data_IF_075037314720
#
_entry.id   IF_075037314720
#
_cell.length_a   1.000
_cell.length_b   1.000
_cell.length_c   1.000
_cell.angle_alpha   90.00
_cell.angle_beta   90.00
_cell.angle_gamma   90.00
#
_symmetry.space_group_name_H-M   'P 1'
#
loop_
_entity.id
_entity.type
_entity.pdbx_description
1 polymer ?
#
# COMPACT_ATOMS: atom_id res chain seq x y z
N UNK A 1 9.90 -22.39 -4.67
CA UNK A 1 9.35 -21.20 -5.93
C UNK A 1 9.73 -20.03 -5.01
N UNK A 2 9.69 -19.50 -5.75
CA UNK A 2 10.37 -17.79 -5.14
C UNK A 2 8.53 -17.20 -5.16
N UNK A 3 7.63 -17.17 -4.70
CA UNK A 3 6.68 -16.41 -4.78
C UNK A 3 6.93 -15.60 -4.92
N UNK A 4 7.10 -15.25 -5.93
CA UNK A 4 6.61 -13.32 -6.83
C UNK A 4 5.31 -13.07 -6.15
N UNK A 5 5.12 -11.76 -5.90
CA UNK A 5 3.97 -11.23 -5.77
C UNK A 5 2.75 -11.62 -6.77
N UNK A 6 2.16 -12.31 -6.31
CA UNK A 6 1.10 -12.19 -7.78
C UNK A 6 -0.51 -11.25 -7.42
N UNK A 7 0.60 -10.65 -8.15
CA UNK A 7 -0.93 -9.27 -8.19
C UNK A 7 -1.57 -9.56 -9.44
N UNK A 8 -2.84 -9.90 -8.66
CA UNK A 8 -3.73 -10.38 -9.71
C UNK A 8 -4.65 -8.85 -9.79
N UNK A 9 -4.84 -8.04 -9.69
CA UNK A 9 -5.74 -6.90 -9.94
C UNK A 9 -4.53 -5.48 -10.29
N UNK A 10 -4.59 -5.12 -11.14
CA UNK A 10 -3.77 -3.57 -12.18
C UNK A 10 -4.06 -2.71 -10.78
N UNK A 11 -5.39 -2.20 -10.18
CA UNK A 11 -5.81 -1.21 -9.23
C UNK A 11 -5.15 -1.53 -8.25
N UNK A 12 -4.69 -2.47 -7.50
CA UNK A 12 -3.80 -2.91 -6.23
C UNK A 12 -2.58 -2.14 -6.32
N UNK A 13 -1.96 -1.63 -7.80
CA UNK A 13 -0.76 -0.96 -7.92
C UNK A 13 -1.01 0.76 -7.69
N UNK A 14 -1.86 0.81 -7.34
CA UNK A 14 -2.74 2.21 -6.88
C UNK A 14 -2.69 2.39 -5.09
N UNK A 15 -2.36 1.31 -4.52
CA UNK A 15 -1.86 1.51 -3.38
C UNK A 15 -0.87 1.31 -2.92
N UNK A 16 0.27 0.91 -3.99
CA UNK A 16 2.15 1.58 -4.08
C UNK A 16 1.82 3.01 -4.38
N UNK A 17 1.14 3.64 -5.01
CA UNK A 17 1.19 5.24 -4.70
C UNK A 17 0.97 6.08 -3.93
N UNK A 18 0.72 5.80 -2.43
CA UNK A 18 0.86 6.09 -1.63
C UNK A 18 2.01 6.60 -1.21
N UNK A 19 3.46 5.64 -1.54
CA UNK A 19 4.37 5.95 -1.27
C UNK A 19 5.14 7.00 -1.46
N UNK A 20 5.11 7.19 -3.23
CA UNK A 20 5.52 8.56 -3.51
C UNK A 20 4.65 9.83 -3.20
N UNK A 21 3.59 9.17 -3.20
CA UNK A 21 2.40 10.68 -3.09
C UNK A 21 3.09 11.07 -1.32
N UNK A 22 3.23 9.97 -0.02
CA UNK A 22 3.35 10.31 0.78
C UNK A 22 5.22 11.07 0.72
N UNK A 23 6.01 10.51 0.45
CA UNK A 23 7.14 10.78 -0.09
C UNK A 23 7.35 12.04 -0.56
N UNK A 24 6.46 13.16 -1.30
CA UNK A 24 6.63 13.68 -2.10
C UNK A 24 5.97 15.28 -1.16
N UNK A 25 4.76 14.51 -0.25
CA UNK A 25 3.95 15.86 0.83
C UNK A 25 5.34 16.34 1.61
N UNK A 26 5.75 14.84 2.37
CA UNK A 26 6.75 14.97 3.08
C UNK A 26 8.01 16.63 2.69
N UNK A 27 8.54 15.96 1.22
CA UNK A 27 9.60 16.74 0.82
C UNK A 27 8.96 17.99 0.94
N UNK A 28 7.49 18.10 0.30
CA UNK A 28 7.46 19.74 -0.24
C UNK A 28 6.52 20.65 0.76
N UNK A 29 5.92 19.92 1.82
CA UNK A 29 5.18 20.48 2.76
C UNK A 29 5.96 20.30 4.06
N UNK A 30 6.18 19.02 4.66
CA UNK A 30 7.00 19.15 6.20
C UNK A 30 7.98 19.66 6.17
N UNK A 31 9.01 19.65 5.50
CA UNK A 31 10.41 20.12 5.45
C UNK A 31 10.60 21.49 4.86
N UNK A 32 10.18 21.83 3.75
CA UNK A 32 9.40 23.23 2.85
C UNK A 32 9.07 24.09 3.94
N UNK A 33 8.42 24.15 4.84
CA UNK A 33 7.34 25.02 5.59
C UNK A 33 7.94 25.04 6.89
N UNK A 34 8.65 24.08 7.25
CA UNK A 34 8.72 24.33 8.65
C UNK A 34 8.33 22.66 9.60
N UNK A 35 9.02 21.70 9.74
CA UNK A 35 9.21 21.20 10.46
C UNK A 35 8.16 20.77 11.72
N UNK A 36 6.80 20.38 10.99
CA UNK A 36 5.47 19.93 12.04
C UNK A 36 5.38 18.40 12.10
N UNK A 37 5.60 18.27 13.52
CA UNK A 37 5.56 16.84 13.57
C UNK A 37 4.42 16.34 13.84
N UNK A 38 3.08 16.60 14.06
CA UNK A 38 1.72 15.89 13.30
C UNK A 38 1.13 15.87 11.87
N UNK A 39 1.93 16.74 11.72
CA UNK A 39 1.60 16.55 9.77
C UNK A 39 2.55 15.49 9.15
N UNK A 40 3.76 15.50 9.49
CA UNK A 40 4.88 14.19 9.35
C UNK A 40 4.32 13.20 9.64
N UNK A 41 3.45 12.97 10.87
CA UNK A 41 3.21 11.72 11.49
C UNK A 41 2.34 11.59 10.67
N UNK A 42 1.11 12.28 10.36
CA UNK A 42 0.14 12.04 9.27
C UNK A 42 0.09 11.79 8.29
N UNK A 43 1.25 11.74 7.08
CA UNK A 43 2.13 11.47 6.56
C UNK A 43 2.65 10.24 6.23
N UNK A 44 3.35 9.78 7.29
CA UNK A 44 3.49 8.57 7.56
C UNK A 44 2.44 7.31 7.59
N UNK A 45 1.50 7.56 8.75
CA UNK A 45 0.39 6.93 8.86
C UNK A 45 -0.27 6.44 7.49
N UNK A 46 -0.96 7.77 6.76
CA UNK A 46 -1.63 7.50 5.28
C UNK A 46 -0.44 6.47 4.49
N UNK A 47 1.44 6.19 4.59
CA UNK A 47 1.61 5.85 3.86
C UNK A 47 1.92 4.26 3.80
N UNK A 48 1.20 4.06 5.40
CA UNK A 48 1.53 2.71 5.80
C UNK A 48 0.44 2.29 5.56
N UNK A 49 -0.87 2.79 5.90
CA UNK A 49 -1.99 2.45 5.58
C UNK A 49 -2.16 1.73 3.62
N UNK A 50 -1.49 2.31 3.10
CA UNK A 50 -1.67 1.87 1.49
C UNK A 50 -0.83 0.53 1.24
N UNK A 51 0.38 0.78 2.14
CA UNK A 51 1.50 -0.44 2.18
C UNK A 51 0.66 -1.43 2.90
N UNK A 52 -0.17 -1.33 3.78
CA UNK A 52 -0.77 -2.42 4.31
C UNK A 52 -2.03 -2.75 3.78
N UNK A 53 -2.86 -2.22 2.94
CA UNK A 53 -3.40 -2.53 1.78
C UNK A 53 -3.57 -3.30 0.76
N UNK A 54 -2.17 -3.09 -0.37
CA UNK A 54 -1.45 -3.09 -1.30
C UNK A 54 -0.57 -4.44 -0.70
N UNK A 55 0.27 -4.95 0.84
CA UNK A 55 0.71 -6.08 0.66
C UNK A 55 -0.82 -7.29 1.17
N UNK A 56 -1.83 -6.64 1.72
CA UNK A 56 -3.42 -7.52 2.07
C UNK A 56 -3.72 -8.06 1.01
N UNK A 57 -4.33 -6.97 -0.04
CA UNK A 57 -4.75 -7.19 -1.16
C UNK A 57 -3.71 -8.57 -1.97
N UNK A 58 -2.59 -8.54 -2.44
CA UNK A 58 -1.88 -8.78 -2.92
C UNK A 58 -1.54 -10.54 -2.07
N UNK A 59 -1.80 -10.45 -0.77
CA UNK A 59 -1.15 -12.40 0.15
C UNK A 59 -2.60 -12.48 -0.06
N UNK A 60 -3.56 -12.25 0.52
CA UNK A 60 -4.69 -12.69 0.40
C UNK A 60 -6.22 -12.50 -0.60
N UNK A 61 -4.64 -12.60 -1.95
CA UNK A 61 -5.33 -13.11 -3.34
C UNK A 61 -6.56 -14.08 -3.31
N UNK A 62 -6.18 -15.37 -2.13
CA UNK A 62 -6.96 -16.55 -1.80
C UNK A 62 -8.57 -16.04 -1.43
N UNK A 63 -8.67 -14.67 -0.74
CA UNK A 63 -9.96 -14.72 -0.70
C UNK A 63 -10.54 -13.81 -1.10
N UNK A 64 -9.99 -13.11 -2.23
CA UNK A 64 -10.23 -12.12 -3.48
C UNK A 64 -10.65 -12.80 -4.74
N UNK A 65 -9.66 -13.83 -5.33
CA UNK A 65 -9.80 -14.24 -6.41
C UNK A 65 -10.96 -15.39 -6.69
N UNK A 66 -11.79 -15.45 -7.27
CA UNK A 66 -13.02 -16.18 -7.60
C UNK A 66 -12.64 -17.32 -8.22
N UNK A 67 -11.05 -17.52 -8.65
CA UNK A 67 -11.13 -18.73 -9.07
C UNK A 67 -9.67 -19.46 -8.26
N UNK A 68 -9.81 -19.12 -6.73
CA UNK A 68 -9.00 -19.76 -6.24
C UNK A 68 -9.41 -20.93 -5.89
N UNK A 69 -8.89 -21.90 -5.66
CA UNK A 69 -9.58 -23.43 -5.91
C UNK A 69 -9.89 -23.71 -4.54
N UNK A 70 -11.04 -24.02 -3.99
CA UNK A 70 -11.87 -23.81 -3.34
C UNK A 70 -11.26 -25.45 -2.91
N UNK A 71 -11.16 -25.35 -1.26
CA UNK A 71 -10.84 -27.01 -0.49
C UNK A 71 -12.21 -27.89 -0.76
N UNK A 72 -11.54 -29.16 -1.36
CA UNK A 72 -12.23 -30.19 -2.15
C UNK A 72 -13.06 -30.62 -0.88
N UNK A 73 -14.19 -30.62 0.02
CA UNK A 73 -14.68 -31.39 0.40
C UNK A 73 -15.02 -33.05 0.19
#
# INVERSE_FOLDING_TARGET
MKKWLNVQNKYTYLFLLTIPIGILKMILMDFRLGFNLPEFVSSLVIMNIGVYFFVRFNTYSHFYNPDHPKPKS
#
